data_IF_807401182321
#
_entry.id   IF_807401182321
#
_cell.length_a   1.000
_cell.length_b   1.000
_cell.length_c   1.000
_cell.angle_alpha   90.00
_cell.angle_beta   90.00
_cell.angle_gamma   90.00
#
_symmetry.space_group_name_H-M   'P 1'
#
loop_
_entity.id
_entity.type
_entity.pdbx_description
1 polymer ?
#
# COMPACT_ATOMS: atom_id res chain seq x y z
N UNK A 1 -21.77 13.81 8.25
CA UNK A 1 -21.12 12.91 8.57
C UNK A 1 -21.77 11.78 8.29
N UNK A 2 -21.58 10.97 6.91
CA UNK A 2 -22.82 9.95 6.22
C UNK A 2 -23.09 8.93 7.79
N UNK A 3 -23.87 8.43 7.88
CA UNK A 3 -24.23 7.38 9.26
C UNK A 3 -24.66 5.87 8.80
N UNK A 4 -24.61 5.11 10.12
CA UNK A 4 -24.91 3.79 9.08
C UNK A 4 -26.42 3.59 8.43
N UNK A 5 -27.12 4.32 9.29
CA UNK A 5 -28.73 5.14 8.84
C UNK A 5 -28.72 5.25 7.24
N UNK A 6 -27.92 6.10 6.66
CA UNK A 6 -27.46 6.72 5.63
C UNK A 6 -27.29 5.28 4.51
N UNK A 7 -26.46 4.55 4.74
CA UNK A 7 -25.75 3.46 3.86
C UNK A 7 -27.42 2.17 3.43
N UNK A 8 -27.44 2.15 4.74
CA UNK A 8 -28.66 1.32 4.52
C UNK A 8 -29.73 1.83 3.51
N UNK A 9 -30.07 3.20 3.63
CA UNK A 9 -31.08 3.95 2.77
C UNK A 9 -30.55 4.16 1.18
N UNK A 10 -29.58 3.91 0.87
CA UNK A 10 -28.63 3.90 -0.39
C UNK A 10 -28.64 2.69 -1.09
N UNK A 11 -28.32 1.42 0.18
CA UNK A 11 -27.92 0.12 -0.40
C UNK A 11 -29.40 -0.44 -0.54
N UNK A 12 -30.49 0.02 -0.22
CA UNK A 12 -32.10 -0.89 -0.95
C UNK A 12 -31.71 -0.64 -2.71
N UNK A 13 -31.92 0.69 -3.34
CA UNK A 13 -32.03 0.90 -4.29
C UNK A 13 -31.05 0.20 -5.16
N UNK A 14 -30.07 0.14 -4.39
CA UNK A 14 -28.83 0.07 -5.37
C UNK A 14 -28.27 -1.48 -5.70
N UNK A 15 -29.25 -2.16 -4.56
CA UNK A 15 -29.11 -3.76 -4.48
C UNK A 15 -30.61 -3.86 -5.40
N UNK A 16 -31.41 -3.48 -5.93
CA UNK A 16 -32.54 -3.80 -6.86
C UNK A 16 -32.10 -3.59 -7.81
N UNK A 17 -31.29 -2.81 -8.02
CA UNK A 17 -30.31 -2.34 -9.60
C UNK A 17 -29.54 -2.96 -10.05
N UNK A 18 -28.80 -3.87 -8.90
CA UNK A 18 -27.49 -4.28 -9.29
C UNK A 18 -27.87 -6.19 -8.75
N UNK A 19 -28.46 -6.66 -8.41
CA UNK A 19 -29.18 -7.90 -7.67
C UNK A 19 -30.47 -8.02 -8.91
N UNK A 20 -30.60 -8.51 -10.27
CA UNK A 20 -31.47 -8.40 -11.01
C UNK A 20 -30.80 -9.54 -11.78
N UNK A 21 -32.06 -10.73 -11.89
CA UNK A 21 -32.05 -11.87 -12.66
C UNK A 21 -31.20 -12.12 -13.47
N UNK A 22 -31.27 -10.77 -14.48
CA UNK A 22 -30.42 -10.79 -15.60
C UNK A 22 -28.97 -10.29 -15.70
N UNK A 23 -28.76 -9.18 -14.23
CA UNK A 23 -27.42 -8.52 -14.38
C UNK A 23 -26.58 -10.41 -13.24
N UNK A 24 -26.73 -10.89 -13.26
CA UNK A 24 -26.85 -12.03 -11.99
C UNK A 24 -26.53 -13.14 -13.01
N UNK A 25 -27.31 -13.44 -13.95
CA UNK A 25 -26.99 -14.28 -15.27
C UNK A 25 -25.71 -13.92 -16.15
N UNK A 26 -25.91 -12.46 -16.04
CA UNK A 26 -24.64 -11.54 -17.11
C UNK A 26 -23.65 -12.06 -16.29
N UNK A 27 -22.91 -11.89 -15.39
CA UNK A 27 -22.38 -12.19 -14.65
C UNK A 27 -21.61 -13.97 -14.91
N UNK A 28 -22.62 -14.79 -14.57
CA UNK A 28 -22.04 -16.20 -15.24
C UNK A 28 -21.70 -16.35 -16.38
N UNK A 29 -22.39 -15.55 -17.22
CA UNK A 29 -21.98 -15.94 -18.70
C UNK A 29 -20.95 -15.17 -19.12
N UNK A 30 -19.92 -13.89 -18.52
CA UNK A 30 -19.15 -13.41 -18.69
C UNK A 30 -18.26 -14.48 -17.98
N UNK A 31 -17.96 -15.03 -16.32
CA UNK A 31 -17.51 -15.67 -15.78
C UNK A 31 -17.18 -17.41 -16.66
N UNK A 32 -18.25 -17.76 -17.74
CA UNK A 32 -18.36 -18.54 -18.46
C UNK A 32 -18.78 -19.75 -17.56
N UNK A 33 -19.16 -19.43 -16.26
CA UNK A 33 -20.13 -20.13 -15.42
C UNK A 33 -21.48 -21.11 -15.99
N UNK A 34 -22.00 -20.32 -17.00
CA UNK A 34 -23.34 -20.41 -17.31
C UNK A 34 -23.50 -19.96 -18.63
N UNK A 35 -23.81 -20.68 -19.71
CA UNK A 35 -23.55 -21.76 -20.39
C UNK A 35 -21.96 -21.80 -19.29
N UNK A 36 -21.90 -23.33 -19.13
CA UNK A 36 -20.12 -23.85 -18.63
C UNK A 36 -19.33 -23.97 -19.67
N UNK A 37 -18.21 -22.67 -19.53
CA UNK A 37 -17.50 -22.78 -20.57
C UNK A 37 -15.62 -22.79 -20.13
N UNK A 38 -14.94 -23.80 -19.92
CA UNK A 38 -13.70 -23.90 -19.13
C UNK A 38 -12.59 -23.01 -19.49
N UNK A 39 -12.89 -22.60 -20.99
CA UNK A 39 -11.85 -21.57 -21.38
C UNK A 39 -11.71 -20.39 -20.92
N UNK A 40 -13.09 -19.67 -20.62
CA UNK A 40 -13.21 -18.46 -19.76
C UNK A 40 -13.01 -18.32 -18.57
N UNK A 41 -13.28 -19.44 -17.67
CA UNK A 41 -12.65 -19.47 -16.81
C UNK A 41 -11.59 -19.69 -16.08
N UNK A 42 -10.86 -20.55 -17.27
CA UNK A 42 -9.21 -20.82 -16.86
C UNK A 42 -8.69 -19.93 -17.39
N UNK A 43 -8.88 -18.57 -18.34
CA UNK A 43 -8.21 -17.05 -18.45
C UNK A 43 -7.79 -16.44 -17.78
N UNK A 44 -8.28 -16.41 -16.68
CA UNK A 44 -8.32 -15.64 -15.69
C UNK A 44 -7.51 -16.09 -14.55
N UNK A 45 -7.42 -17.37 -14.65
CA UNK A 45 -6.46 -17.82 -13.23
C UNK A 45 -4.81 -18.08 -13.65
N UNK A 46 -3.80 -17.45 -12.88
CA UNK A 46 -2.86 -17.09 -12.99
C UNK A 46 -2.30 -18.11 -13.29
N UNK A 47 -1.46 -18.73 -14.30
CA UNK A 47 -0.90 -19.78 -14.58
C UNK A 47 0.54 -20.26 -13.13
N UNK A 48 0.45 -21.25 -12.12
CA UNK A 48 1.12 -21.65 -11.58
C UNK A 48 2.61 -21.69 -12.00
N UNK A 49 3.79 -20.80 -11.99
CA UNK A 49 5.26 -21.08 -12.66
C UNK A 49 5.66 -22.25 -11.65
N UNK A 50 6.05 -23.50 -12.51
CA UNK A 50 6.82 -24.07 -12.27
C UNK A 50 8.16 -24.54 -11.64
N UNK A 51 7.53 -24.69 -10.11
CA UNK A 51 8.86 -24.51 -9.35
C UNK A 51 9.11 -26.33 -9.64
N UNK A 52 10.24 -26.37 -10.63
CA UNK A 52 10.78 -27.45 -10.65
C UNK A 52 12.56 -27.62 -10.05
N UNK A 53 12.72 -28.29 -8.63
CA UNK A 53 13.87 -28.35 -8.07
C UNK A 53 13.91 -28.11 -6.92
N UNK A 54 13.48 -28.38 -5.86
CA UNK A 54 14.34 -28.95 -4.97
C UNK A 54 15.18 -30.20 -4.78
N UNK A 55 15.97 -30.22 -3.90
CA UNK A 55 17.10 -31.08 -3.07
C UNK A 55 18.23 -29.94 -2.52
N UNK A 56 17.94 -30.04 -1.01
CA UNK A 56 19.03 -30.40 -0.50
C UNK A 56 19.34 -31.48 0.64
N UNK A 57 20.37 -31.49 0.66
CA UNK A 57 22.22 -31.85 0.83
C UNK A 57 22.19 -33.30 1.42
N UNK A 58 23.44 -33.69 1.14
CA UNK A 58 24.56 -34.69 1.78
C UNK A 58 25.55 -34.36 1.27
N UNK A 59 26.20 -34.80 2.82
CA UNK A 59 27.86 -34.30 3.09
C UNK A 59 28.42 -35.94 2.50
N UNK A 60 29.66 -35.70 2.14
CA UNK A 60 30.61 -36.99 2.48
C UNK A 60 32.15 -36.71 2.25
N UNK A 61 33.43 -36.98 2.62
CA UNK A 61 34.26 -36.12 2.95
C UNK A 61 35.47 -37.26 1.94
N UNK A 62 36.70 -36.82 1.34
CA UNK A 62 37.78 -37.08 1.01
C UNK A 62 37.77 -37.76 -0.24
N UNK A 63 38.18 -37.19 -1.15
CA UNK A 63 39.57 -37.69 -1.60
C UNK A 63 40.69 -36.33 -2.37
N UNK A 64 41.57 -36.01 -2.06
CA UNK A 64 42.44 -35.61 -2.98
C UNK A 64 42.82 -36.21 -4.12
N UNK A 65 43.10 -35.11 -5.02
CA UNK A 65 44.03 -35.47 -6.09
C UNK A 65 44.35 -35.48 -7.53
N UNK A 66 43.94 -34.54 -8.39
CA UNK A 66 44.15 -34.94 -9.86
C UNK A 66 42.67 -35.45 -11.09
N UNK A 67 42.11 -34.00 -10.73
CA UNK A 67 41.34 -34.43 -11.92
C UNK A 67 40.96 -32.70 -12.90
N UNK A 68 41.07 -32.31 -13.82
CA UNK A 68 40.70 -31.20 -14.66
C UNK A 68 39.51 -30.91 -14.28
N UNK A 69 39.63 -29.28 -14.75
CA UNK A 69 38.22 -28.16 -15.15
C UNK A 69 38.10 -27.03 -14.95
N UNK A 70 37.67 -26.49 -16.58
CA UNK A 70 37.32 -25.21 -16.61
C UNK A 70 37.76 -23.92 -15.91
N UNK A 71 37.74 -23.05 -16.87
CA UNK A 71 37.79 -21.33 -16.18
C UNK A 71 36.51 -21.28 -15.64
N UNK A 72 36.03 -21.66 -13.94
CA UNK A 72 35.11 -21.04 -13.25
C UNK A 72 34.89 -19.77 -13.70
N UNK A 73 33.52 -18.96 -14.29
CA UNK A 73 33.10 -17.74 -14.00
C UNK A 73 33.17 -17.29 -12.99
N UNK A 74 33.96 -16.63 -12.11
CA UNK A 74 33.86 -16.21 -10.55
C UNK A 74 32.38 -15.96 -10.42
N UNK A 75 31.26 -16.55 -9.81
CA UNK A 75 30.03 -15.71 -9.62
C UNK A 75 30.16 -14.55 -8.41
N UNK A 76 29.19 -13.37 -8.40
CA UNK A 76 29.59 -12.66 -8.10
C UNK A 76 29.62 -12.92 -6.56
N UNK A 77 30.51 -12.34 -5.70
CA UNK A 77 30.47 -12.75 -4.33
C UNK A 77 29.11 -12.06 -3.37
N UNK A 78 28.15 -12.63 -3.08
CA UNK A 78 26.94 -12.25 -1.97
C UNK A 78 27.62 -12.15 -0.61
N UNK A 79 29.02 -13.46 0.06
CA UNK A 79 28.80 -13.38 1.17
C UNK A 79 30.17 -12.64 1.40
N UNK A 80 30.36 -12.50 2.97
CA UNK A 80 31.73 -12.04 3.09
C UNK A 80 33.03 -12.41 3.16
N UNK A 81 32.98 -14.04 3.27
CA UNK A 81 34.26 -14.60 3.31
C UNK A 81 34.55 -15.21 1.43
N UNK A 82 33.63 -14.90 0.87
CA UNK A 82 33.96 -14.76 -0.75
C UNK A 82 34.24 -13.29 -0.94
N UNK A 83 34.19 -12.39 -0.57
CA UNK A 83 34.64 -11.18 -0.86
C UNK A 83 36.43 -10.85 0.00
N UNK A 84 36.54 -11.40 0.98
CA UNK A 84 37.67 -11.78 1.30
C UNK A 84 38.42 -12.60 0.66
N UNK A 85 37.98 -13.70 0.09
CA UNK A 85 38.69 -14.74 -0.83
C UNK A 85 39.26 -14.20 -1.97
N UNK A 86 38.23 -13.30 -2.67
CA UNK A 86 38.25 -12.29 -3.77
C UNK A 86 39.50 -11.36 -3.72
N UNK A 87 39.26 -10.88 -2.15
CA UNK A 87 40.50 -9.43 -1.95
C UNK A 87 41.98 -10.31 -2.12
N UNK A 88 42.31 -11.57 -1.34
CA UNK A 88 43.32 -12.28 -1.78
C UNK A 88 44.22 -12.76 -2.98
N UNK A 89 43.08 -12.98 -3.74
CA UNK A 89 43.16 -13.41 -5.26
C UNK A 89 43.92 -12.33 -5.68
N UNK A 90 43.13 -10.88 -5.60
CA UNK A 90 43.40 -9.94 -6.13
C UNK A 90 44.84 -9.52 -5.60
N UNK A 91 45.02 -9.73 -4.19
CA UNK A 91 46.54 -9.50 -3.49
C UNK A 91 47.71 -10.16 -4.40
N UNK A 92 47.43 -11.78 -4.61
CA UNK A 92 48.14 -12.57 -5.39
C UNK A 92 48.28 -12.12 -7.03
N UNK A 93 47.29 -12.45 -7.58
CA UNK A 93 47.51 -11.41 -9.00
C UNK A 93 48.30 -10.25 -8.97
N UNK A 94 48.19 -8.90 -7.96
CA UNK A 94 49.19 -8.09 -8.33
C UNK A 94 50.56 -8.46 -7.77
N UNK A 95 51.01 -9.27 -7.23
CA UNK A 95 52.69 -9.73 -6.64
C UNK A 95 53.38 -10.38 -7.48
N UNK A 96 52.40 -11.13 -8.91
CA UNK A 96 52.61 -11.87 -10.06
C UNK A 96 52.00 -11.24 -11.16
N UNK A 97 52.87 -9.74 -11.71
CA UNK A 97 52.89 -9.09 -12.57
C UNK A 97 53.18 -9.57 -14.10
N UNK A 98 52.80 -10.98 -14.47
CA UNK A 98 52.94 -11.34 -15.92
C UNK A 98 51.66 -10.80 -16.50
N UNK A 99 51.67 -10.79 -17.68
CA UNK A 99 50.76 -10.58 -18.68
C UNK A 99 49.59 -11.03 -18.60
N UNK A 100 49.15 -12.46 -18.41
CA UNK A 100 48.21 -13.12 -17.95
C UNK A 100 47.33 -12.95 -17.09
N UNK A 101 48.13 -12.37 -16.10
CA UNK A 101 47.64 -11.85 -14.65
C UNK A 101 47.26 -10.52 -14.86
N UNK A 102 47.77 -9.11 -15.36
CA UNK A 102 47.09 -8.73 -15.36
C UNK A 102 45.42 -8.42 -15.69
N UNK A 103 45.03 -9.13 -16.91
CA UNK A 103 43.41 -9.53 -17.62
C UNK A 103 42.62 -10.20 -16.29
N UNK A 104 43.04 -11.14 -15.62
CA UNK A 104 42.84 -11.62 -14.39
C UNK A 104 42.38 -10.62 -13.22
N UNK A 105 43.30 -9.95 -13.12
CA UNK A 105 43.55 -8.96 -12.50
C UNK A 105 42.56 -7.57 -12.55
N UNK A 106 42.27 -7.27 -14.08
CA UNK A 106 40.90 -6.31 -14.17
C UNK A 106 39.74 -7.11 -13.78
N UNK A 107 39.14 -8.05 -14.59
CA UNK A 107 38.06 -9.27 -14.56
C UNK A 107 37.78 -9.17 -12.43
N UNK A 108 38.78 -9.41 -11.75
CA UNK A 108 38.70 -9.89 -10.62
C UNK A 108 38.29 -8.37 -9.99
N UNK A 109 38.60 -7.01 -10.24
CA UNK A 109 38.70 -5.60 -9.78
C UNK A 109 37.05 -5.13 -10.21
N UNK A 110 37.06 -5.74 -11.38
CA UNK A 110 35.43 -4.87 -12.08
C UNK A 110 34.57 -5.87 -11.24
N UNK A 111 34.82 -7.18 -10.47
CA UNK A 111 33.70 -7.71 -9.62
C UNK A 111 33.47 -7.84 -8.48
N UNK A 112 34.74 -6.76 -7.76
CA UNK A 112 34.81 -6.18 -6.37
C UNK A 112 33.93 -4.86 -6.85
N UNK A 113 34.21 -4.33 -7.88
CA UNK A 113 33.34 -2.84 -7.89
C UNK A 113 31.98 -2.94 -8.11
N UNK A 114 31.45 -4.62 -9.12
CA UNK A 114 30.55 -4.55 -9.00
C UNK A 114 29.44 -5.09 -8.06
N UNK A 115 29.97 -6.24 -7.18
CA UNK A 115 29.34 -6.41 -6.22
C UNK A 115 29.68 -5.46 -5.07
N UNK A 116 30.27 -4.09 -4.72
CA UNK A 116 30.39 -3.08 -4.16
C UNK A 116 28.79 -2.26 -4.57
N UNK A 117 29.23 -2.34 -5.87
CA UNK A 117 27.35 -1.21 -6.37
C UNK A 117 26.40 -2.26 -5.38
N UNK A 118 26.30 -3.62 -5.98
CA UNK A 118 25.23 -4.28 -5.40
C UNK A 118 24.60 -4.09 -3.78
N UNK A 119 25.72 -4.34 -3.37
CA UNK A 119 26.21 -4.35 -1.91
C UNK A 119 25.47 -2.97 -1.20
N UNK A 120 25.91 -1.56 -2.19
CA UNK A 120 25.26 -0.12 -1.48
C UNK A 120 23.75 -0.09 -2.14
N UNK A 121 23.49 -0.91 -3.25
CA UNK A 121 21.98 -0.57 -3.27
C UNK A 121 21.51 -1.69 -2.23
N UNK A 122 21.82 -2.81 -2.27
CA UNK A 122 21.18 -3.33 -0.94
C UNK A 122 20.84 -2.59 0.48
N UNK A 123 21.56 -2.24 0.81
CA UNK A 123 22.05 -1.26 1.77
C UNK A 123 21.07 0.40 1.76
N UNK A 124 20.92 0.12 0.97
CA UNK A 124 19.82 1.68 0.19
C UNK A 124 18.80 1.06 0.82
N UNK A 125 18.25 -0.11 0.26
CA UNK A 125 16.87 -0.82 0.07
C UNK A 125 16.68 -1.00 2.05
N UNK A 126 17.93 -1.62 2.82
CA UNK A 126 17.47 -1.76 3.95
C UNK A 126 17.37 -0.75 4.77
N UNK A 127 18.23 0.59 4.49
CA UNK A 127 18.06 1.64 5.17
C UNK A 127 16.73 2.09 4.99
N UNK A 128 15.70 2.30 3.85
CA UNK A 128 14.37 2.43 3.51
C UNK A 128 13.28 1.82 3.92
N UNK A 129 13.73 0.48 3.87
CA UNK A 129 12.56 -0.26 4.75
C UNK A 129 12.54 0.17 6.29
N UNK A 130 13.78 0.47 7.10
CA UNK A 130 14.21 0.40 8.34
C UNK A 130 13.19 2.27 8.61
N UNK A 131 13.16 3.03 7.72
CA UNK A 131 12.58 4.39 7.64
C UNK A 131 10.92 4.29 8.01
N UNK A 132 10.54 3.26 6.98
CA UNK A 132 9.33 3.23 6.74
C UNK A 132 8.42 2.18 8.26
N UNK A 133 9.17 1.06 8.04
CA UNK A 133 8.75 0.31 9.64
C UNK A 133 8.86 1.56 10.62
N UNK A 134 9.81 2.72 11.12
CA UNK A 134 9.74 3.35 11.55
C UNK A 134 8.90 4.38 12.10
N UNK A 135 8.74 4.87 10.73
CA UNK A 135 7.30 5.57 10.63
C UNK A 135 5.98 5.32 10.95
N UNK A 136 5.63 3.82 10.79
CA UNK A 136 4.53 2.88 10.63
C UNK A 136 4.77 3.17 12.41
N UNK A 137 5.85 2.42 13.03
CA UNK A 137 6.12 2.60 14.08
C UNK A 137 5.18 3.71 15.16
N UNK A 138 6.19 5.10 14.84
CA UNK A 138 5.72 6.06 15.67
C UNK A 138 4.04 6.32 15.09
N UNK A 139 3.77 6.02 13.97
CA UNK A 139 2.23 5.95 14.19
C UNK A 139 1.61 5.31 14.67
N UNK A 140 1.63 3.84 14.94
CA UNK A 140 0.76 3.29 15.66
C UNK A 140 1.30 3.59 17.24
N UNK A 141 2.34 3.63 17.85
CA UNK A 141 2.52 4.76 19.18
C UNK A 141 1.94 5.76 19.45
N UNK A 142 1.58 6.70 18.14
CA UNK A 142 0.66 8.14 18.65
C UNK A 142 -0.73 7.68 18.55
N UNK A 143 -0.94 6.26 17.68
CA UNK A 143 -2.40 5.94 17.64
C UNK A 143 -3.07 5.20 18.80
N UNK A 144 -2.04 4.39 19.59
CA UNK A 144 -2.72 3.66 20.92
C UNK A 144 -2.16 5.01 22.19
N UNK A 145 -1.18 6.04 22.31
CA UNK A 145 -1.36 7.01 22.95
C UNK A 145 -2.11 7.77 22.97
N UNK A 146 -2.82 7.94 22.01
CA UNK A 146 -4.17 8.95 21.84
C UNK A 146 -5.05 8.53 22.59
N UNK A 147 -5.30 9.33 23.76
CA UNK A 147 -6.78 8.59 24.31
C UNK A 147 -8.09 8.65 23.25
N UNK A 148 -8.77 7.34 23.08
CA UNK A 148 -9.29 7.08 22.24
C UNK A 148 -10.68 8.08 22.66
N UNK A 149 -11.08 8.79 22.16
CA UNK A 149 -12.59 9.19 21.85
C UNK A 149 -14.00 8.29 21.66
N UNK A 150 -14.28 8.16 22.74
CA UNK A 150 -15.49 7.16 22.39
C UNK A 150 -16.39 8.03 22.35
N UNK A 151 -16.61 7.86 20.62
CA UNK A 151 -18.19 8.48 19.74
C UNK A 151 -19.09 8.14 19.99
N UNK A 152 -19.60 7.21 21.01
CA UNK A 152 -21.03 6.21 21.37
C UNK A 152 -20.78 4.54 21.48
N UNK A 153 -21.71 4.34 22.41
CA UNK A 153 -21.78 2.76 22.34
C UNK A 153 -22.58 2.40 21.16
N UNK A 154 -21.78 1.72 20.59
CA UNK A 154 -22.10 0.76 19.24
C UNK A 154 -23.34 0.07 19.59
N UNK A 155 -24.69 0.40 18.83
CA UNK A 155 -25.94 -0.60 18.89
C UNK A 155 -25.66 -1.47 17.65
N UNK A 156 -25.95 -2.49 17.75
CA UNK A 156 -25.87 -3.91 16.91
C UNK A 156 -27.32 -3.10 16.36
N UNK A 157 -28.01 -2.37 15.36
CA UNK A 157 -29.82 -2.22 14.89
C UNK A 157 -29.58 -3.79 14.29
N UNK A 158 -31.17 -3.90 15.02
CA UNK A 158 -31.92 -5.26 14.11
C UNK A 158 -32.63 -4.20 12.80
N UNK A 159 -33.09 -5.49 12.20
CA UNK A 159 -33.80 -4.70 10.99
C UNK A 159 -35.14 -3.53 11.33
N UNK A 160 -35.65 -4.16 12.61
CA UNK A 160 -36.69 -3.41 12.94
C UNK A 160 -36.71 -2.04 13.93
N UNK A 161 -35.05 -1.74 14.41
CA UNK A 161 -34.46 -0.64 14.76
C UNK A 161 -34.14 0.47 13.28
N UNK A 162 -33.82 -0.45 12.46
CA UNK A 162 -33.85 0.00 11.10
C UNK A 162 -35.07 1.10 10.88
N UNK A 163 -36.14 0.20 10.47
CA UNK A 163 -37.51 0.91 10.46
C UNK A 163 -37.87 1.97 10.69
N UNK A 164 -37.97 1.73 12.14
CA UNK A 164 -38.28 2.57 13.10
C UNK A 164 -37.56 3.98 13.01
N UNK A 165 -35.99 4.11 12.67
CA UNK A 165 -35.26 5.00 12.31
C UNK A 165 -35.79 5.95 10.92
N UNK A 166 -36.02 4.83 9.78
CA UNK A 166 -36.69 4.99 8.61
C UNK A 166 -38.41 6.20 9.10
N UNK A 167 -39.00 5.57 9.79
CA UNK A 167 -40.47 6.24 10.50
C UNK A 167 -40.38 6.92 10.78
N UNK A 168 -39.26 7.39 11.71
CA UNK A 168 -38.53 8.54 12.45
C UNK A 168 -38.17 9.40 11.89
N UNK A 169 -37.36 8.95 10.91
CA UNK A 169 -36.83 10.23 9.60
C UNK A 169 -37.95 10.76 9.11
N UNK A 170 -38.71 10.02 8.15
CA UNK A 170 -40.23 10.24 7.13
C UNK A 170 -40.79 11.50 8.05
N UNK A 171 -40.88 10.84 9.29
CA UNK A 171 -41.86 12.05 10.25
C UNK A 171 -41.13 13.56 10.25
N UNK A 172 -39.87 13.46 10.59
CA UNK A 172 -39.15 14.21 10.67
C UNK A 172 -38.77 15.36 9.37
N UNK A 173 -39.08 14.84 8.31
CA UNK A 173 -39.08 15.27 7.19
C UNK A 173 -39.94 16.15 6.42
N UNK A 174 -41.13 14.85 7.25
CA UNK A 174 -42.61 16.12 6.63
C UNK A 174 -42.69 17.31 7.72
N UNK A 175 -42.71 16.77 9.03
CA UNK A 175 -42.42 18.05 9.63
C UNK A 175 -41.84 19.20 9.34
N UNK A 176 -40.78 18.81 8.73
CA UNK A 176 -39.69 20.22 8.08
C UNK A 176 -40.34 20.71 6.81
N UNK A 177 -40.89 20.26 5.96
CA UNK A 177 -41.99 20.26 4.71
C UNK A 177 -42.92 21.45 5.07
N UNK A 178 -43.85 21.00 6.63
CA UNK A 178 -45.09 21.70 6.66
C UNK A 178 -44.27 23.15 7.94
N UNK A 179 -42.95 23.36 7.90
CA UNK A 179 -42.47 24.25 8.71
C UNK A 179 -42.67 25.54 7.68
N UNK A 180 -43.31 27.30 7.64
CA UNK A 180 -43.02 27.91 6.76
C UNK A 180 -41.43 28.38 7.10
N UNK A 181 -41.22 28.76 5.68
CA UNK A 181 -39.71 28.71 5.57
C UNK A 181 -39.69 30.75 5.97
N UNK A 182 -39.23 30.57 7.52
CA UNK A 182 -38.71 32.11 8.05
C UNK A 182 -37.91 32.74 7.37
N UNK A 183 -37.90 33.70 6.45
CA UNK A 183 -36.76 34.35 5.86
C UNK A 183 -36.01 34.63 7.15
N UNK A 184 -34.78 34.48 6.76
CA UNK A 184 -33.66 34.80 7.28
C UNK A 184 -33.14 36.54 7.11
N UNK A 185 -33.83 37.25 7.41
CA UNK A 185 -33.96 38.90 7.73
C UNK A 185 -32.83 39.25 9.06
N UNK A 186 -31.72 39.92 8.74
CA UNK A 186 -30.59 40.30 9.13
C UNK A 186 -30.67 40.83 10.72
N UNK A 187 -29.25 40.41 11.40
CA UNK A 187 -29.04 41.57 12.39
C UNK A 187 -29.90 41.68 13.96
N UNK A 188 -29.27 41.89 14.83
CA UNK A 188 -29.21 42.47 16.10
C UNK A 188 -28.02 41.48 17.36
N UNK A 189 -26.98 41.82 18.11
CA UNK A 189 -26.04 41.18 18.59
C UNK A 189 -26.46 41.25 19.81
N UNK A 190 -26.05 40.11 20.62
CA UNK A 190 -25.86 40.43 22.09
C UNK A 190 -24.07 40.62 22.89
N UNK A 191 -24.38 41.73 23.23
CA UNK A 191 -23.25 41.62 24.19
C UNK A 191 -22.09 40.43 24.61
N UNK A 192 -21.06 41.89 24.44
CA UNK A 192 -19.66 40.97 25.53
C UNK A 192 -19.54 42.10 26.46
N UNK A 193 -19.81 41.25 27.69
CA UNK A 193 -19.11 41.76 28.68
C UNK A 193 -17.82 41.44 28.73
N UNK A 194 -16.84 42.39 29.09
CA UNK A 194 -14.98 42.65 29.06
C UNK A 194 -14.77 42.16 30.68
N UNK A 195 -14.19 41.66 30.59
CA UNK A 195 -12.76 41.84 31.63
C UNK A 195 -11.08 41.76 30.52
N UNK A 196 -10.36 42.80 30.84
CA UNK A 196 -9.43 42.59 30.09
C UNK A 196 -7.96 42.28 31.12
N UNK A 197 -6.84 41.65 31.12
CA UNK A 197 -5.33 42.14 31.43
C UNK A 197 -4.75 40.87 30.98
N UNK A 198 -3.38 40.58 30.22
CA UNK A 198 -2.62 41.41 29.68
C UNK A 198 -1.44 41.07 28.89
N UNK A 199 -0.78 41.20 28.04
CA UNK A 199 0.22 40.91 27.24
C UNK A 199 0.87 39.45 26.73
N UNK A 200 1.27 39.44 25.41
CA UNK A 200 2.18 40.56 24.79
C UNK A 200 2.21 39.53 23.25
N UNK A 201 2.34 40.69 22.18
CA UNK A 201 2.45 40.53 21.08
C UNK A 201 3.53 39.41 20.20
N UNK A 202 3.29 38.78 19.22
CA UNK A 202 4.38 38.41 18.07
C UNK A 202 3.08 38.53 16.77
N UNK A 203 3.49 39.04 15.66
CA UNK A 203 3.39 39.05 14.40
C UNK A 203 2.89 37.92 13.77
N UNK A 204 1.56 37.71 13.00
CA UNK A 204 0.77 36.57 12.38
C UNK A 204 2.03 36.25 10.75
N UNK A 205 2.17 35.38 10.90
CA UNK A 205 2.88 34.47 9.29
C UNK A 205 1.70 34.82 7.88
N UNK A 206 2.03 35.22 7.23
CA UNK A 206 1.06 34.96 5.56
C UNK A 206 0.21 33.91 5.53
N UNK A 207 -0.81 33.90 5.48
CA UNK A 207 -1.30 32.40 4.76
C UNK A 207 -1.28 31.99 3.42
N UNK A 208 -0.89 30.46 3.40
CA UNK A 208 -0.85 29.91 2.35
C UNK A 208 -2.03 30.26 1.75
N UNK A 209 -2.32 30.71 0.59
CA UNK A 209 -3.39 30.60 -0.79
C UNK A 209 -4.09 29.00 -1.08
N UNK A 210 -5.17 28.97 -1.25
CA UNK A 210 -5.99 28.27 -1.18
C UNK A 210 -5.88 28.24 -2.82
N UNK A 211 -5.14 27.18 -3.14
CA UNK A 211 -5.96 26.69 -4.43
C UNK A 211 -7.04 25.99 -4.84
N UNK A 212 -7.59 26.10 -5.56
CA UNK A 212 -8.86 25.29 -5.98
C UNK A 212 -8.74 24.02 -6.23
N UNK A 213 -9.50 22.90 -5.39
CA UNK A 213 -9.56 21.46 -5.50
C UNK A 213 -10.12 21.16 -6.89
N UNK A 214 -9.68 20.89 -7.68
CA UNK A 214 -9.73 19.85 -8.49
C UNK A 214 -11.01 19.39 -8.61
N UNK A 215 -12.10 18.92 -8.92
CA UNK A 215 -13.51 18.42 -8.81
C UNK A 215 -12.55 16.76 -9.68
N UNK A 216 -12.03 15.94 -9.49
CA UNK A 216 -11.85 14.54 -10.07
C UNK A 216 -13.02 13.98 -11.12
N UNK A 217 -13.10 13.70 -12.23
CA UNK A 217 -14.10 13.01 -13.06
C UNK A 217 -13.31 12.05 -13.59
N UNK A 218 -13.83 11.04 -13.47
CA UNK A 218 -13.73 9.58 -14.13
C UNK A 218 -14.07 9.63 -15.63
N UNK A 219 -13.38 9.20 -16.42
CA UNK A 219 -13.44 8.91 -18.18
C UNK A 219 -14.41 8.14 -18.04
N UNK A 220 -15.79 8.20 -19.15
CA UNK A 220 -16.61 7.26 -19.30
C UNK A 220 -15.98 6.87 -21.00
N UNK A 221 -15.99 5.34 -21.32
CA UNK A 221 -15.55 5.15 -22.13
C UNK A 221 -16.76 5.10 -23.05
N UNK A 222 -16.73 5.84 -24.53
CA UNK A 222 -17.42 5.79 -26.07
C UNK A 222 -17.52 4.16 -26.19
N UNK A 223 -18.42 3.17 -26.62
CA UNK A 223 -18.68 2.07 -27.31
C UNK A 223 -18.82 3.14 -28.77
N UNK A 224 -18.35 2.34 -29.65
CA UNK A 224 -18.90 2.51 -30.97
C UNK A 224 -19.14 0.96 -31.70
#
# INVERSE_FOLDING_TARGET
MFGKEHFTYLYNPARDRALTSKNIRAGWYAAGLFPFNPERVLRDVPNPVAEVGSIEPEAEATSADLLSEVPRTPITPVTTEALTSLHDLIVRDTHALDATNKDRLQKRIQKLASAAKVLFAAQALLKDRNRFLLEINREAKARRSTKSLVLGKAKVMSFEDLEEARAKRAEKGQASVSKPKRGRGGGRGCKRKSDAEGKSMAPPLPEPAHAPVSAWRAPVAKMY
#
